data_IF_032876964786
#
_entry.id   IF_032876964786
#
_cell.length_a   1.000
_cell.length_b   1.000
_cell.length_c   1.000
_cell.angle_alpha   90.00
_cell.angle_beta   90.00
_cell.angle_gamma   90.00
#
_symmetry.space_group_name_H-M   'P 1'
#
loop_
_entity.id
_entity.type
_entity.pdbx_description
1 polymer ?
#
# COMPACT_ATOMS: atom_id res chain seq x y z
N UNK A 1 32.51 -12.75 -13.43
CA UNK A 1 31.46 -11.95 -13.03
C UNK A 1 29.83 -11.67 -13.81
N UNK A 2 29.78 -12.31 -15.22
CA UNK A 2 28.55 -12.58 -16.16
C UNK A 2 27.67 -12.89 -15.03
N UNK A 3 27.80 -13.73 -14.01
CA UNK A 3 27.11 -14.63 -13.20
C UNK A 3 26.59 -13.69 -11.76
N UNK A 4 27.50 -12.51 -11.45
CA UNK A 4 27.01 -11.83 -10.39
C UNK A 4 26.17 -10.74 -11.07
N UNK A 5 26.60 -10.41 -12.32
CA UNK A 5 25.07 -9.44 -13.02
C UNK A 5 23.89 -9.90 -12.86
N UNK A 6 23.97 -11.29 -13.13
CA UNK A 6 22.81 -12.34 -13.36
C UNK A 6 21.78 -11.84 -12.18
N UNK A 7 22.85 -12.54 -11.20
CA UNK A 7 21.90 -12.38 -9.56
C UNK A 7 21.60 -11.16 -9.54
N UNK A 8 22.15 -9.68 -9.52
CA UNK A 8 21.93 -8.52 -9.24
C UNK A 8 21.04 -8.34 -10.25
N UNK A 9 20.64 -8.37 -11.68
CA UNK A 9 19.15 -8.28 -12.09
C UNK A 9 18.31 -9.08 -12.08
N UNK A 10 18.08 -10.06 -11.47
CA UNK A 10 16.87 -10.91 -10.95
C UNK A 10 16.69 -9.92 -9.36
N UNK A 11 17.41 -9.83 -8.72
CA UNK A 11 16.89 -9.55 -7.16
C UNK A 11 16.42 -7.77 -7.87
N UNK A 12 17.10 -7.31 -8.35
CA UNK A 12 16.07 -5.87 -8.98
C UNK A 12 14.85 -6.09 -9.70
N UNK A 13 14.32 -6.94 -10.34
CA UNK A 13 13.47 -7.51 -10.62
C UNK A 13 12.16 -7.42 -9.42
N UNK A 14 12.46 -8.55 -8.75
CA UNK A 14 12.01 -8.93 -7.53
C UNK A 14 11.67 -8.09 -6.95
N UNK A 15 12.75 -6.77 -6.63
CA UNK A 15 12.04 -5.88 -5.44
C UNK A 15 11.45 -5.27 -6.38
N UNK A 16 11.40 -4.91 -7.69
CA UNK A 16 10.81 -3.88 -8.52
C UNK A 16 9.35 -4.48 -8.80
N UNK A 17 8.60 -6.34 -8.72
CA UNK A 17 7.78 -6.48 -8.72
C UNK A 17 7.16 -6.25 -7.58
N UNK A 18 7.88 -6.52 -6.24
CA UNK A 18 7.29 -6.35 -4.36
C UNK A 18 6.72 -5.22 -4.48
N UNK A 19 7.59 -3.88 -4.76
CA UNK A 19 7.04 -2.61 -5.04
C UNK A 19 6.17 -1.95 -5.70
N UNK A 20 5.58 -2.73 -7.11
CA UNK A 20 4.44 -2.90 -7.88
C UNK A 20 3.28 -3.37 -6.89
N UNK A 21 3.39 -4.60 -6.13
CA UNK A 21 2.64 -4.99 -5.35
C UNK A 21 1.90 -4.12 -4.15
N UNK A 22 2.83 -3.76 -3.71
CA UNK A 22 2.87 -2.78 -1.94
C UNK A 22 2.12 -1.49 -3.08
N UNK A 23 2.76 -0.98 -3.78
CA UNK A 23 1.87 0.34 -4.24
C UNK A 23 0.80 0.18 -5.20
N UNK A 24 0.24 -1.16 -5.69
CA UNK A 24 -0.95 -1.23 -5.94
C UNK A 24 -1.81 -1.92 -5.13
N UNK A 25 -1.68 -2.27 -4.71
CA UNK A 25 -2.38 -3.22 -3.37
C UNK A 25 -3.14 -2.24 -2.40
N UNK A 26 -2.46 -0.87 -2.06
CA UNK A 26 -3.41 0.01 -1.09
C UNK A 26 -3.38 1.38 -1.97
N UNK A 27 -3.66 1.19 -3.20
CA UNK A 27 -3.98 2.41 -3.60
C UNK A 27 -5.72 3.04 -4.44
N UNK A 28 -5.95 4.10 -3.88
CA UNK A 28 -7.56 4.43 -3.89
C UNK A 28 -7.44 5.85 -4.89
N UNK A 29 -8.57 5.77 -5.69
CA UNK A 29 -8.71 6.42 -6.87
C UNK A 29 -10.17 7.32 -6.01
N UNK A 30 -11.00 6.49 -5.16
CA UNK A 30 -12.13 6.84 -5.02
C UNK A 30 -12.20 6.41 -3.31
N UNK A 31 -13.37 7.04 -2.59
CA UNK A 31 -13.45 6.32 -1.35
C UNK A 31 -14.22 5.28 -1.27
N UNK A 32 -14.76 4.84 -2.49
CA UNK A 32 -15.34 3.66 -2.81
C UNK A 32 -14.21 1.97 -3.08
N UNK A 33 -13.21 3.01 -2.61
CA UNK A 33 -11.72 1.80 -3.11
C UNK A 33 -11.82 1.50 -1.94
N UNK A 34 -12.05 2.31 -1.08
CA UNK A 34 -11.34 2.16 0.66
C UNK A 34 -12.98 1.57 1.16
N UNK A 35 -13.72 1.28 1.04
CA UNK A 35 -14.89 0.25 1.49
C UNK A 35 -14.36 -1.02 0.61
N UNK A 36 -14.13 -1.06 -0.76
CA UNK A 36 -13.82 -2.51 -1.27
C UNK A 36 -12.61 -2.79 -0.68
N UNK A 37 -11.72 -2.29 0.04
CA UNK A 37 -10.09 -2.80 0.00
C UNK A 37 -10.03 -3.45 1.92
N UNK A 38 -11.11 -2.53 2.01
CA UNK A 38 -11.53 -2.18 3.97
C UNK A 38 -12.66 -3.00 3.91
N UNK A 39 -13.86 -4.00 3.26
CA UNK A 39 -14.96 -4.66 3.98
C UNK A 39 -15.09 -4.82 4.94
N UNK A 40 -16.10 -3.78 6.09
CA UNK A 40 -16.53 -4.14 7.04
C UNK A 40 -15.83 -3.59 8.23
N UNK A 41 -14.62 -1.95 7.63
CA UNK A 41 -14.64 -1.43 8.65
C UNK A 41 -15.62 -0.32 9.22
N UNK A 42 -15.93 -0.46 10.40
CA UNK A 42 -16.56 0.54 11.15
C UNK A 42 -16.81 2.26 10.93
N UNK A 43 -15.24 2.60 10.44
CA UNK A 43 -14.51 3.85 10.73
C UNK A 43 -15.02 3.80 9.19
N UNK A 44 -15.13 5.33 8.89
CA UNK A 44 -15.24 6.33 7.34
C UNK A 44 -13.74 6.10 7.36
N UNK A 45 -13.50 5.69 5.89
CA UNK A 45 -12.10 5.74 5.13
C UNK A 45 -12.38 6.70 4.20
N UNK A 46 -11.29 7.57 3.69
CA UNK A 46 -11.38 8.82 2.54
C UNK A 46 -9.96 8.15 1.78
N UNK A 47 -10.48 8.18 0.42
CA UNK A 47 -9.41 7.76 -0.56
C UNK A 47 -8.10 9.60 -0.44
N UNK A 48 -7.21 9.44 0.16
CA UNK A 48 -6.29 10.91 -0.13
C UNK A 48 -4.86 10.38 -0.56
N UNK A 49 -4.49 11.35 -1.78
CA UNK A 49 -3.42 10.87 -2.20
C UNK A 49 -2.77 9.28 -2.86
N UNK A 50 -4.02 8.89 -3.38
CA UNK A 50 -3.84 7.53 -3.20
C UNK A 50 -3.76 6.54 -2.24
N UNK A 51 -4.12 6.72 -1.14
CA UNK A 51 -4.42 6.16 0.34
C UNK A 51 -5.50 6.29 1.18
N UNK A 52 -6.00 5.14 1.65
CA UNK A 52 -7.23 5.40 2.49
C UNK A 52 -6.84 5.47 3.85
N UNK A 53 -7.35 6.97 4.19
CA UNK A 53 -7.32 7.25 5.97
C UNK A 53 -8.60 7.01 6.31
N UNK A 54 -8.36 6.57 7.64
CA UNK A 54 -9.63 6.84 8.50
C UNK A 54 -9.72 8.30 8.98
N UNK A 55 -11.07 8.89 8.55
CA UNK A 55 -10.96 10.27 9.54
C UNK A 55 -10.90 10.47 11.07
N UNK A 56 -10.99 9.48 11.65
CA UNK A 56 -10.98 9.30 13.27
C UNK A 56 -9.27 9.26 13.37
N UNK A 57 -9.13 10.75 13.98
CA UNK A 57 -8.11 11.19 15.32
C UNK A 57 -8.17 9.92 16.28
N UNK A 58 -7.68 8.87 16.24
CA UNK A 58 -7.23 7.98 18.09
C UNK A 58 -6.45 9.27 18.77
N UNK A 59 -7.27 9.26 19.39
CA UNK A 59 -6.88 9.76 21.06
C UNK A 59 -5.24 9.44 21.41
N UNK A 60 -4.23 9.78 21.32
CA UNK A 60 -2.77 9.73 21.76
C UNK A 60 -2.97 8.35 22.67
N UNK A 61 -2.57 7.22 22.05
CA UNK A 61 -2.72 5.97 22.87
C UNK A 61 -1.37 5.66 23.73
N UNK A 62 -0.90 6.40 24.58
CA UNK A 62 -0.11 7.21 25.11
C UNK A 62 -0.29 7.50 26.66
N UNK A 63 -1.13 6.73 27.70
CA UNK A 63 -0.87 7.37 28.96
C UNK A 63 -0.73 5.88 30.11
#
# INVERSE_FOLDING_TARGET
>A
MAEIIKFVYIMILFVSLLLIVEAGGNECVTDVDCEKLYPGNKKPLICNIGYCLSLYKEPPRYM
#
